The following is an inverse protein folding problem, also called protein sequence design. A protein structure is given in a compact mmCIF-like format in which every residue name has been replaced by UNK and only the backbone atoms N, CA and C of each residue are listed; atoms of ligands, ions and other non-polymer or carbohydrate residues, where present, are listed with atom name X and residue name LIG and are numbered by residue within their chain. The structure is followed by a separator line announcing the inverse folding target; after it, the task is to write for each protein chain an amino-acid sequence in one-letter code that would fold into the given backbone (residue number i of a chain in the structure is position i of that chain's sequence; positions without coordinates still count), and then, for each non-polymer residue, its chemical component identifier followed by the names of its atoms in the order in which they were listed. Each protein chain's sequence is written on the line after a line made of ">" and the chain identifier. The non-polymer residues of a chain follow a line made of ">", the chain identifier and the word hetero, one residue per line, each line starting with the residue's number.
data_IF_582612006235
#
_entry.id   IF_582612006235
#
_cell.length_a   1.000
_cell.length_b   1.000
_cell.length_c   1.000
_cell.angle_alpha   90.00
_cell.angle_beta   90.00
_cell.angle_gamma   90.00
#
_symmetry.space_group_name_H-M   'P 1'
#
loop_
_entity.id
_entity.type
_entity.pdbx_description
1 polymer ?
#
# COMPACT_ATOMS: atom_id res chain seq x y z
N UNK A 1 23.80 -24.40 13.15
CA UNK A 1 23.06 -23.82 12.61
C UNK A 1 21.39 -24.78 11.41
N UNK A 2 20.29 -24.84 11.75
CA UNK A 2 19.62 -25.76 11.12
C UNK A 2 19.03 -24.90 10.45
N UNK A 3 18.93 -24.28 8.94
CA UNK A 3 18.36 -23.18 8.36
C UNK A 3 16.85 -24.26 8.44
N UNK A 4 16.17 -23.19 8.81
CA UNK A 4 14.50 -23.58 8.34
C UNK A 4 14.25 -23.65 7.23
N UNK A 5 13.25 -24.10 6.55
CA UNK A 5 13.25 -23.89 5.27
C UNK A 5 12.24 -22.94 4.96
N UNK A 6 12.27 -22.45 3.84
CA UNK A 6 11.63 -21.33 3.16
C UNK A 6 10.21 -21.80 3.26
N UNK A 7 9.43 -20.33 3.25
CA UNK A 7 7.83 -20.98 2.95
C UNK A 7 7.51 -21.75 1.42
N UNK A 8 8.23 -21.19 0.19
CA UNK A 8 8.02 -21.60 -0.73
C UNK A 8 8.73 -22.79 -0.70
N UNK A 9 10.10 -23.41 0.10
CA UNK A 9 10.46 -24.85 -0.20
C UNK A 9 9.63 -25.57 0.75
N UNK A 10 8.68 -24.94 1.89
CA UNK A 10 8.01 -26.49 2.33
C UNK A 10 6.57 -26.13 1.59
N UNK A 11 5.81 -25.36 0.82
CA UNK A 11 5.08 -25.36 -0.23
C UNK A 11 5.20 -26.76 -0.93
N UNK A 12 6.61 -26.73 -1.73
CA UNK A 12 7.13 -27.23 -2.55
C UNK A 12 6.99 -29.13 -2.10
N UNK A 13 7.43 -29.23 -0.68
CA UNK A 13 7.64 -30.49 -0.17
C UNK A 13 6.08 -31.16 -0.09
N UNK A 14 4.90 -30.08 0.51
CA UNK A 14 3.70 -30.26 0.83
C UNK A 14 2.71 -30.25 -0.45
N UNK A 15 3.04 -29.77 -1.59
CA UNK A 15 2.78 -30.22 -2.58
C UNK A 15 2.74 -32.16 -3.23
N UNK A 16 3.69 -32.92 -2.85
CA UNK A 16 3.61 -34.01 -2.94
C UNK A 16 2.95 -34.96 -1.74
N UNK A 17 2.13 -34.55 -0.66
CA UNK A 17 1.62 -34.86 0.02
C UNK A 17 0.02 -34.62 -0.10
N UNK A 18 -0.22 -33.73 -1.31
CA UNK A 18 -1.17 -33.36 -1.50
C UNK A 18 -2.33 -34.24 -2.26
N UNK A 19 -3.11 -35.41 -2.49
CA UNK A 19 -3.88 -36.10 -3.66
C UNK A 19 -4.42 -35.52 -4.88
N UNK A 20 -4.53 -34.28 -4.56
CA UNK A 20 -5.26 -33.51 -5.83
C UNK A 20 -4.44 -32.83 -6.79
N UNK A 21 -3.10 -32.50 -6.02
CA UNK A 21 -1.79 -31.62 -6.68
C UNK A 21 -1.33 -33.05 -7.54
N UNK A 22 -1.26 -34.21 -6.48
CA UNK A 22 -0.43 -35.39 -6.90
C UNK A 22 -1.28 -35.95 -8.65
N UNK A 23 -2.32 -35.95 -8.47
CA UNK A 23 -3.02 -36.40 -9.70
C UNK A 23 -2.93 -35.66 -10.51
N UNK A 24 -3.12 -34.38 -10.43
CA UNK A 24 -2.56 -33.12 -11.73
C UNK A 24 -0.80 -32.99 -12.16
N UNK A 25 -0.13 -33.48 -11.15
CA UNK A 25 1.50 -33.94 -11.71
C UNK A 25 1.41 -35.00 -12.45
N UNK A 26 1.11 -36.35 -11.85
CA UNK A 26 0.93 -37.59 -12.42
C UNK A 26 0.26 -37.08 -14.47
N UNK A 27 -0.84 -36.32 -14.84
CA UNK A 27 -1.31 -35.80 -15.51
C UNK A 27 -0.63 -35.06 -16.28
N UNK A 28 -0.21 -34.05 -16.01
CA UNK A 28 1.03 -33.24 -16.52
C UNK A 28 2.36 -33.88 -17.04
N UNK A 29 2.97 -35.28 -16.59
CA UNK A 29 4.19 -36.07 -16.51
C UNK A 29 3.66 -36.82 -17.82
N UNK A 30 2.57 -37.20 -18.03
CA UNK A 30 1.69 -38.46 -18.61
C UNK A 30 2.05 -37.25 -20.24
N UNK A 31 2.04 -35.93 -19.85
CA UNK A 31 1.46 -35.21 -21.43
C UNK A 31 0.51 -34.73 -21.65
N UNK A 32 -0.65 -34.69 -20.87
CA UNK A 32 -1.93 -34.08 -20.98
C UNK A 32 -1.87 -32.38 -21.26
N UNK A 33 -1.76 -31.83 -22.32
CA UNK A 33 -1.97 -30.25 -22.47
C UNK A 33 -2.84 -30.07 -21.10
N UNK A 34 -2.34 -29.25 -20.59
CA UNK A 34 -3.02 -28.38 -19.06
C UNK A 34 -2.61 -27.38 -18.89
N UNK A 35 -3.15 -26.62 -18.16
CA UNK A 35 -2.30 -24.89 -17.67
C UNK A 35 -1.81 -25.02 -16.78
N UNK A 36 -1.37 -26.35 -15.86
CA UNK A 36 -0.70 -26.59 -14.87
C UNK A 36 0.69 -27.00 -15.51
N UNK A 37 2.08 -26.49 -14.82
CA UNK A 37 3.19 -27.33 -15.46
C UNK A 37 4.43 -27.74 -13.99
N UNK A 38 5.32 -28.45 -14.58
CA UNK A 38 6.14 -28.63 -13.47
C UNK A 38 7.41 -27.83 -13.82
N UNK A 39 8.25 -27.05 -12.83
CA UNK A 39 9.21 -26.14 -12.80
C UNK A 39 10.32 -26.63 -12.66
N UNK A 40 11.72 -25.89 -12.75
CA UNK A 40 12.63 -26.82 -13.00
C UNK A 40 12.75 -26.78 -11.31
N UNK A 41 12.87 -25.93 -10.59
CA UNK A 41 12.45 -26.22 -8.94
C UNK A 41 11.50 -27.79 -8.40
N UNK A 42 11.08 -28.11 -9.65
CA UNK A 42 9.95 -29.39 -9.04
C UNK A 42 8.57 -28.82 -8.97
N UNK A 43 8.45 -27.36 -8.38
CA UNK A 43 7.56 -27.17 -8.08
C UNK A 43 6.21 -27.21 -9.20
N UNK A 44 4.48 -27.62 -8.84
CA UNK A 44 3.75 -27.19 -9.93
C UNK A 44 2.93 -26.13 -9.98
N UNK A 45 2.70 -25.29 -11.02
CA UNK A 45 2.65 -24.29 -10.79
C UNK A 45 1.29 -23.71 -11.90
N UNK A 46 0.62 -23.67 -11.95
CA UNK A 46 -1.11 -22.95 -12.89
C UNK A 46 -0.35 -20.90 -13.24
N UNK A 47 -0.38 -21.75 -14.49
CA UNK A 47 0.11 -20.12 -15.27
C UNK A 47 0.93 -19.49 -14.66
N UNK A 48 2.19 -20.24 -14.08
CA UNK A 48 3.28 -19.77 -13.70
C UNK A 48 3.57 -19.49 -12.07
N UNK A 49 1.95 -19.49 -11.36
CA UNK A 49 2.12 -19.36 -10.08
C UNK A 49 2.16 -20.97 -9.65
N UNK A 50 2.72 -20.29 -7.81
CA UNK A 50 2.86 -21.75 -7.28
C UNK A 50 1.97 -22.26 -6.73
N UNK A 51 1.53 -23.77 -6.96
CA UNK A 51 0.20 -24.25 -6.50
C UNK A 51 0.44 -24.35 -5.18
N UNK A 52 -0.66 -24.45 -4.04
CA UNK A 52 -0.42 -24.19 -2.49
C UNK A 52 -1.75 -25.27 -2.26
N UNK A 53 -0.60 -26.50 -1.94
CA UNK A 53 -1.53 -27.83 -1.38
C UNK A 53 -2.73 -27.50 -0.10
N UNK A 54 -3.71 -28.30 -0.21
CA UNK A 54 -4.95 -28.16 0.42
C UNK A 54 -4.35 -28.06 2.23
N UNK A 55 -3.45 -27.86 2.89
CA UNK A 55 -2.79 -27.15 4.03
C UNK A 55 -3.19 -26.42 4.73
N UNK A 56 -3.36 -26.54 5.87
CA UNK A 56 -4.67 -24.76 6.77
C UNK A 56 -3.64 -24.59 7.27
N UNK A 57 -2.15 -24.89 7.84
CA UNK A 57 -1.19 -24.79 8.13
C UNK A 57 -0.75 -23.44 7.30
N UNK A 58 0.07 -24.28 6.13
CA UNK A 58 1.02 -23.30 5.35
C UNK A 58 -0.42 -22.29 4.40
N UNK A 59 -1.82 -22.50 4.50
CA UNK A 59 -2.69 -21.24 3.59
C UNK A 59 -2.59 -19.80 4.80
N UNK A 60 -3.11 -20.59 6.11
CA UNK A 60 -2.54 -19.54 7.17
C UNK A 60 -1.82 -18.69 7.54
N UNK A 61 -0.61 -19.28 7.37
CA UNK A 61 0.79 -18.47 7.16
C UNK A 61 0.90 -17.90 6.07
N UNK A 62 0.51 -18.05 4.80
CA UNK A 62 0.36 -16.99 3.55
C UNK A 62 -0.49 -16.16 4.08
N UNK A 63 -1.78 -16.43 4.03
CA UNK A 63 -2.64 -15.16 4.51
C UNK A 63 -2.63 -14.36 5.52
N UNK A 64 -1.63 -14.72 6.71
CA UNK A 64 -1.24 -14.00 7.93
C UNK A 64 -0.17 -13.13 7.35
N UNK A 65 0.51 -13.64 6.88
CA UNK A 65 1.69 -13.08 6.41
C UNK A 65 1.26 -11.47 5.43
N UNK A 66 0.09 -11.89 4.54
CA UNK A 66 -0.36 -11.38 3.82
C UNK A 66 -1.28 -9.92 4.08
N UNK A 67 -1.43 -10.32 5.11
CA UNK A 67 -2.63 -9.63 6.04
C UNK A 67 -2.26 -8.60 7.14
N UNK A 68 -1.46 -9.38 8.07
CA UNK A 68 -1.26 -8.33 9.49
C UNK A 68 0.48 -7.99 9.82
N UNK A 69 1.61 -8.43 8.52
CA UNK A 69 2.68 -7.26 8.42
C UNK A 69 2.52 -6.34 8.72
N UNK A 70 3.69 -5.55 8.95
CA UNK A 70 3.25 -3.93 9.41
C UNK A 70 3.76 -3.45 7.66
N UNK A 71 4.54 -4.33 6.49
CA UNK A 71 3.85 -3.80 5.41
C UNK A 71 2.94 -3.71 4.49
N UNK A 72 1.78 -4.46 4.95
CA UNK A 72 0.12 -4.91 4.65
C UNK A 72 -0.88 -4.18 5.40
N UNK A 73 -0.14 -3.71 6.28
CA UNK A 73 -1.24 -2.84 7.55
C UNK A 73 -2.85 -2.76 6.98
N UNK A 74 -3.17 -4.26 7.14
CA UNK A 74 -4.54 -5.48 7.08
C UNK A 74 -5.08 -5.09 5.92
N UNK A 75 -4.41 -5.09 4.79
CA UNK A 75 -5.17 -4.93 3.04
C UNK A 75 -6.34 -5.99 3.21
N UNK A 76 -7.55 -5.21 2.51
CA UNK A 76 -8.68 -5.81 2.19
C UNK A 76 -8.66 -6.98 1.61
N UNK A 77 -9.69 -7.47 1.49
CA UNK A 77 -9.44 -8.78 0.72
C UNK A 77 -9.08 -8.83 -0.42
N UNK A 78 -10.36 -7.32 -1.65
CA UNK A 78 -10.21 -7.79 -2.89
C UNK A 78 -8.42 -7.33 -3.19
N UNK A 79 -7.36 -6.41 -2.36
CA UNK A 79 -6.17 -6.09 -2.72
C UNK A 79 -5.00 -7.22 -2.34
N UNK A 80 -5.84 -7.83 -1.29
CA UNK A 80 -4.97 -9.00 -0.73
C UNK A 80 -5.12 -10.23 -2.00
N UNK A 81 -6.18 -10.00 -2.46
CA UNK A 81 -6.43 -11.18 -3.44
C UNK A 81 -5.48 -10.96 -4.49
N UNK A 82 -5.61 -9.77 -5.01
CA UNK A 82 -4.96 -9.12 -6.46
C UNK A 82 -3.09 -9.76 -5.71
N UNK A 83 -2.76 -9.21 -4.87
CA UNK A 83 -1.56 -9.25 -4.46
C UNK A 83 -0.69 -10.54 -4.73
N UNK A 84 -1.77 -11.76 -3.94
CA UNK A 84 -1.38 -13.29 -3.74
C UNK A 84 -1.29 -13.90 -5.12
N UNK A 85 -2.36 -13.66 -5.83
CA UNK A 85 -2.72 -14.65 -7.18
C UNK A 85 -2.12 -14.36 -7.99
N UNK A 86 -0.70 -13.37 -7.68
CA UNK A 86 0.68 -13.14 -8.72
C UNK A 86 1.66 -14.15 -8.58
N UNK A 87 1.25 -14.51 -7.24
CA UNK A 87 2.47 -15.55 -6.86
C UNK A 87 2.16 -17.13 -6.78
N UNK A 88 0.90 -16.99 -5.82
CA UNK A 88 0.07 -18.35 -5.54
C UNK A 88 -1.17 -18.65 -6.32
N UNK A 89 -1.51 -20.11 -6.17
CA UNK A 89 -2.63 -20.12 -6.90
C UNK A 89 -3.31 -21.34 -5.67
N UNK A 90 -4.65 -21.15 -5.67
CA UNK A 90 -5.21 -22.73 -5.04
C UNK A 90 -6.91 -22.49 -5.02
N UNK A 91 -7.37 -24.03 -5.32
CA UNK A 91 -9.10 -23.65 -5.44
C UNK A 91 -9.39 -22.72 -4.63
N UNK A 92 -10.77 -22.20 -4.61
CA UNK A 92 -11.33 -21.19 -4.14
C UNK A 92 -10.46 -20.18 -3.43
N UNK A 93 -9.49 -19.90 -3.60
CA UNK A 93 -8.77 -18.75 -3.01
C UNK A 93 -9.63 -17.37 -2.88
N UNK A 94 -9.77 -16.85 -3.84
CA UNK A 94 -10.93 -15.58 -3.49
C UNK A 94 -11.62 -15.50 -2.41
N UNK A 95 -12.34 -16.66 -2.15
CA UNK A 95 -13.31 -16.83 -1.03
C UNK A 95 -12.72 -17.05 0.08
N UNK A 96 -11.55 -17.82 0.23
CA UNK A 96 -10.98 -18.09 1.59
C UNK A 96 -10.23 -17.31 2.45
N UNK A 97 -9.72 -15.84 0.89
CA UNK A 97 -8.96 -14.77 1.75
C UNK A 97 -10.29 -13.56 2.09
N UNK A 98 -11.33 -13.42 1.27
CA UNK A 98 -12.58 -12.56 1.82
C UNK A 98 -12.82 -13.34 3.32
N UNK A 99 -12.75 -14.73 3.35
CA UNK A 99 -13.21 -14.69 4.85
C UNK A 99 -12.23 -14.89 5.63
N UNK A 100 -10.95 -14.85 5.72
CA UNK A 100 -10.22 -14.71 6.58
C UNK A 100 -9.95 -13.22 6.93
N UNK A 101 -10.16 -12.48 5.79
CA UNK A 101 -9.86 -10.95 6.41
C UNK A 101 -11.18 -10.13 6.75
N UNK A 102 -13.01 -10.78 6.71
CA UNK A 102 -13.83 -10.87 7.50
C UNK A 102 -13.48 -11.10 8.72
N UNK A 103 -12.52 -12.25 8.84
CA UNK A 103 -12.71 -12.79 10.47
C UNK A 103 -11.57 -12.11 11.26
N UNK A 104 -11.12 -11.20 10.35
CA UNK A 104 -9.89 -10.38 11.33
C UNK A 104 -10.81 -8.93 12.33
N UNK A 105 -10.82 -9.56 13.42
CA UNK A 105 -10.94 -8.53 14.55
C UNK A 105 -10.89 -6.81 14.38
N UNK A 106 -9.44 -6.76 14.38
CA UNK A 106 -8.80 -5.51 14.21
C UNK A 106 -9.81 -4.80 12.67
N UNK A 107 -9.76 -5.72 11.52
CA UNK A 107 -10.40 -4.85 10.62
C UNK A 107 -12.10 -4.86 10.67
N UNK A 108 -12.54 -5.66 10.94
CA UNK A 108 -14.08 -5.42 11.82
C UNK A 108 -14.21 -3.71 13.03
N UNK A 109 -13.19 -3.82 13.66
CA UNK A 109 -13.25 -2.50 14.30
C UNK A 109 -12.79 -1.16 13.44
N UNK A 110 -12.46 -1.16 12.90
CA UNK A 110 -11.90 0.23 12.07
C UNK A 110 -12.53 0.23 10.88
N UNK A 111 -13.08 -0.73 10.36
CA UNK A 111 -14.32 -0.26 8.94
C UNK A 111 -15.40 0.60 9.18
N UNK A 112 -14.87 2.02 9.09
CA UNK A 112 -16.21 2.37 8.69
C UNK A 112 -17.31 2.38 7.78
N UNK A 113 -18.08 2.50 7.67
CA UNK A 113 -19.22 2.69 6.24
C UNK A 113 -18.71 4.16 5.34
N UNK A 114 -17.98 4.08 4.54
CA UNK A 114 -18.08 5.26 3.70
C UNK A 114 -18.75 5.58 2.84
N UNK A 115 -19.09 6.30 3.07
CA UNK A 115 -20.72 6.81 2.05
C UNK A 115 -20.53 7.64 0.90
N UNK A 116 -20.83 6.91 -0.53
CA UNK A 116 -20.18 7.46 -1.95
C UNK A 116 -20.51 8.99 -1.63
N UNK A 117 -19.86 9.51 -2.18
CA UNK A 117 -19.98 11.33 -2.70
C UNK A 117 -21.34 11.15 -3.56
N UNK A 118 -22.23 12.63 -2.84
CA UNK A 118 -23.29 12.18 -3.69
C UNK A 118 -22.96 13.83 -4.64
N UNK A 119 -23.31 13.41 -6.07
CA UNK A 119 -23.12 14.75 -7.19
C UNK A 119 -22.43 13.87 -8.43
N UNK A 120 -22.72 14.75 -9.65
CA UNK A 120 -21.72 14.80 -10.63
C UNK A 120 -20.60 14.90 -11.11
N UNK A 121 -19.48 14.41 -11.03
CA UNK A 121 -17.94 14.51 -11.23
C UNK A 121 -18.10 15.20 -12.25
N UNK A 122 -17.03 16.60 -12.25
CA UNK A 122 -16.70 17.18 -13.42
C UNK A 122 -15.34 17.02 -12.74
N UNK A 123 -14.69 16.00 -14.36
CA UNK A 123 -13.39 15.44 -14.57
C UNK A 123 -12.38 16.79 -14.79
N UNK A 124 -11.46 16.25 -13.68
CA UNK A 124 -10.37 17.36 -14.02
C UNK A 124 -9.58 16.99 -14.80
N UNK A 125 -8.77 17.96 -15.65
CA UNK A 125 -7.52 16.70 -16.45
C UNK A 125 -6.81 16.16 -16.00
N UNK A 126 -7.03 15.08 -16.73
CA UNK A 126 -5.49 14.02 -16.74
C UNK A 126 -4.05 14.50 -16.31
N UNK A 127 -3.44 14.30 -15.60
CA UNK A 127 -1.84 14.99 -15.51
C UNK A 127 -1.17 14.17 -16.76
N UNK A 128 -0.46 15.14 -17.39
CA UNK A 128 0.48 14.32 -18.23
C UNK A 128 1.47 13.86 -17.83
N UNK A 129 2.04 14.65 -16.70
CA UNK A 129 3.28 14.10 -16.13
C UNK A 129 3.25 13.89 -14.66
N UNK A 130 4.32 13.02 -13.77
CA UNK A 130 4.11 12.73 -12.50
C UNK A 130 4.67 13.85 -11.89
N UNK A 131 3.92 14.20 -10.41
CA UNK A 131 4.35 15.36 -9.62
C UNK A 131 3.93 16.39 -10.29
N UNK A 132 3.73 16.82 -11.45
CA UNK A 132 3.35 17.94 -11.71
C UNK A 132 2.00 18.67 -11.51
N UNK A 133 1.26 17.47 -10.89
CA UNK A 133 -0.14 18.11 -10.46
C UNK A 133 -0.60 17.35 -8.90
N UNK A 134 -0.64 17.95 -8.12
CA UNK A 134 -0.77 17.61 -7.00
C UNK A 134 -1.80 17.99 -6.24
N UNK A 135 -2.47 16.88 -4.80
CA UNK A 135 -3.82 17.34 -4.12
C UNK A 135 -3.03 17.32 -2.36
N UNK A 136 -3.21 18.87 -1.98
CA UNK A 136 -2.87 17.97 -0.46
C UNK A 136 -4.19 18.56 0.55
N UNK A 137 -4.04 17.82 1.56
CA UNK A 137 -4.71 18.07 2.67
C UNK A 137 -4.24 17.80 4.04
N UNK A 138 -5.25 18.07 4.95
CA UNK A 138 -4.76 17.83 6.14
C UNK A 138 -5.52 16.77 7.19
N UNK A 139 -4.79 15.84 7.49
CA UNK A 139 -5.95 15.01 8.93
C UNK A 139 -5.61 15.88 9.89
N UNK A 140 -6.65 16.22 10.75
CA UNK A 140 -6.28 17.09 12.06
C UNK A 140 -7.34 16.14 12.89
N UNK A 141 -7.13 16.38 14.28
CA UNK A 141 -7.74 15.70 15.14
C UNK A 141 -7.17 14.55 15.98
N UNK A 142 -5.93 14.53 15.41
CA UNK A 142 -5.05 13.02 15.91
C UNK A 142 -4.89 13.00 16.91
N UNK A 143 -4.68 11.99 18.08
CA UNK A 143 -4.10 12.45 19.57
C UNK A 143 -2.91 12.83 19.58
N UNK A 144 -1.81 13.48 20.33
CA UNK A 144 -0.81 14.21 20.70
C UNK A 144 0.38 13.12 20.73
N UNK A 145 1.15 13.01 19.54
CA UNK A 145 2.36 11.83 20.09
C UNK A 145 3.45 12.77 21.24
N UNK A 146 4.66 12.16 21.68
CA UNK A 146 5.31 12.51 22.52
C UNK A 146 6.17 13.59 21.72
N UNK A 147 6.32 12.97 20.42
CA UNK A 147 6.91 14.58 19.82
C UNK A 147 6.02 15.51 19.31
N UNK A 148 4.89 15.52 19.67
CA UNK A 148 4.14 16.78 19.83
C UNK A 148 3.09 17.10 18.68
N UNK A 149 3.30 15.88 17.63
CA UNK A 149 2.19 15.75 16.70
C UNK A 149 0.86 15.79 16.82
N UNK A 150 0.42 16.46 16.07
CA UNK A 150 -1.86 15.88 16.02
C UNK A 150 -2.10 16.22 14.92
N UNK A 151 -1.78 16.40 13.69
CA UNK A 151 -2.18 16.18 12.72
C UNK A 151 -1.20 15.37 11.52
N UNK A 152 -1.43 15.31 10.69
CA UNK A 152 -0.77 14.72 9.31
C UNK A 152 -1.02 15.31 8.13
N UNK A 153 -0.11 15.72 7.26
CA UNK A 153 -0.20 16.72 6.09
C UNK A 153 -0.20 15.63 4.79
N UNK A 154 -1.48 15.17 4.21
CA UNK A 154 -1.65 14.12 3.32
C UNK A 154 -1.27 14.82 1.96
N UNK A 155 -0.17 14.41 0.79
CA UNK A 155 0.18 15.09 0.11
C UNK A 155 0.38 13.96 -1.43
N UNK A 156 -0.74 14.24 -2.00
CA UNK A 156 -0.96 12.94 -3.55
C UNK A 156 -0.67 13.58 -5.15
N UNK A 157 -0.14 12.70 -5.80
CA UNK A 157 0.41 12.91 -7.00
C UNK A 157 -1.12 12.58 -7.91
N UNK A 158 -1.29 13.70 -8.73
CA UNK A 158 -3.28 13.28 -9.21
C UNK A 158 -2.95 12.11 -10.32
N UNK A 159 -1.87 11.95 -10.84
CA UNK A 159 -1.42 10.78 -12.07
C UNK A 159 -1.01 9.39 -11.17
N UNK A 160 -0.23 9.47 -10.48
CA UNK A 160 0.40 8.15 -10.05
C UNK A 160 -0.55 7.82 -8.62
N UNK A 161 -1.00 8.94 -8.30
CA UNK A 161 -1.63 8.66 -6.63
C UNK A 161 -0.63 8.06 -5.70
N UNK A 162 1.04 8.54 -5.59
CA UNK A 162 1.74 8.20 -4.80
C UNK A 162 1.59 9.54 -4.08
N UNK A 163 1.72 8.68 -2.66
CA UNK A 163 1.47 10.02 -1.26
C UNK A 163 2.39 10.20 -0.61
N UNK A 164 2.50 11.50 -0.13
CA UNK A 164 3.37 11.39 1.31
C UNK A 164 2.60 11.66 2.31
N UNK A 165 2.40 11.09 3.51
CA UNK A 165 1.98 11.53 5.21
C UNK A 165 2.75 12.38 5.84
N UNK A 166 3.03 13.32 6.14
CA UNK A 166 3.57 13.85 6.82
C UNK A 166 3.55 14.31 8.69
N UNK A 167 4.33 13.60 9.67
CA UNK A 167 3.67 14.47 10.68
C UNK A 167 3.90 16.00 11.21
N UNK A 168 2.72 16.34 11.76
CA UNK A 168 2.55 17.52 11.66
C UNK A 168 2.16 18.02 13.41
N UNK A 169 2.43 19.14 13.31
CA UNK A 169 1.28 20.20 14.31
C UNK A 169 0.72 21.12 14.17
N UNK A 170 -0.55 20.98 14.55
CA UNK A 170 -1.48 22.37 13.79
C UNK A 170 -1.17 23.29 13.89
N UNK A 171 0.02 23.88 15.08
CA UNK A 171 0.68 24.47 15.39
C UNK A 171 1.62 25.30 14.71
N UNK A 172 2.10 24.64 13.92
CA UNK A 172 3.28 24.85 12.83
C UNK A 172 3.30 26.38 12.23
N UNK A 173 4.45 26.85 12.12
CA UNK A 173 4.15 28.10 11.33
C UNK A 173 3.91 28.17 10.16
N UNK A 174 3.83 28.73 9.34
CA UNK A 174 3.95 28.59 7.68
C UNK A 174 5.24 28.56 7.21
N UNK A 175 6.36 29.02 7.81
CA UNK A 175 7.68 28.99 7.00
C UNK A 175 8.64 27.59 7.65
N UNK A 176 7.73 27.07 8.84
CA UNK A 176 8.13 25.50 9.55
C UNK A 176 7.21 24.35 8.08
N UNK A 177 6.16 24.44 7.72
CA UNK A 177 5.26 24.14 6.75
C UNK A 177 6.34 23.98 5.39
N UNK A 178 6.29 25.55 4.90
CA UNK A 178 7.41 25.39 4.01
C UNK A 178 8.41 24.70 4.24
N UNK A 179 9.21 24.88 4.83
CA UNK A 179 11.01 24.44 4.90
C UNK A 179 10.11 22.56 4.58
N UNK A 180 8.98 22.09 5.70
CA UNK A 180 8.74 20.85 5.22
C UNK A 180 8.07 20.19 3.73
N UNK A 181 7.79 20.88 3.07
CA UNK A 181 7.10 20.86 1.52
C UNK A 181 8.45 21.22 0.84
N UNK A 182 9.66 22.09 1.06
CA UNK A 182 10.83 21.96 0.32
C UNK A 182 11.61 20.82 0.48
N UNK A 183 11.37 20.33 1.87
CA UNK A 183 12.26 19.34 2.06
C UNK A 183 12.06 17.83 1.85
N UNK A 184 10.66 17.38 1.84
CA UNK A 184 10.20 15.76 1.29
C UNK A 184 9.28 15.96 -0.14
N UNK A 185 9.03 17.03 -0.67
CA UNK A 185 8.17 17.23 -1.80
C UNK A 185 8.77 17.60 -2.71
N UNK A 186 9.37 19.01 -2.81
CA UNK A 186 10.26 19.75 -4.19
C UNK A 186 11.58 19.17 -4.24
N UNK A 187 12.33 19.02 -2.96
CA UNK A 187 13.57 17.97 -3.05
C UNK A 187 13.60 16.60 -4.03
N UNK A 188 12.28 16.08 -3.55
CA UNK A 188 12.40 14.32 -4.23
C UNK A 188 11.34 14.97 -5.46
N UNK A 189 10.54 15.48 -6.05
CA UNK A 189 9.97 15.26 -6.83
C UNK A 189 10.09 16.45 -8.12
N UNK A 190 10.12 17.58 -7.68
CA UNK A 190 10.31 19.03 -8.61
C UNK A 190 9.52 19.88 -7.78
N UNK A 191 9.25 21.25 -8.55
CA UNK A 191 7.82 22.09 -8.39
C UNK A 191 6.70 21.36 -9.14
N UNK A 192 5.35 21.52 -8.43
CA UNK A 192 4.19 21.24 -9.24
C UNK A 192 4.05 22.28 -9.92
N UNK A 193 2.98 22.09 -10.84
CA UNK A 193 2.60 23.26 -11.94
C UNK A 193 1.50 23.45 -11.02
N UNK A 194 0.61 22.76 -10.83
CA UNK A 194 -0.65 22.54 -10.16
C UNK A 194 -0.59 21.93 -8.47
N UNK A 195 -1.62 22.76 -7.33
CA UNK A 195 -1.72 22.60 -6.47
C UNK A 195 -3.15 22.55 -6.02
N UNK A 196 -4.11 21.51 -6.07
CA UNK A 196 -5.42 21.84 -5.86
C UNK A 196 -5.71 21.32 -4.14
N UNK A 197 -6.12 21.89 -3.23
CA UNK A 197 -6.49 21.88 -1.93
C UNK A 197 -7.54 22.15 -1.01
N UNK A 198 -7.87 22.06 -0.03
CA UNK A 198 -9.18 22.70 0.58
C UNK A 198 -8.57 23.83 1.24
N UNK A 199 -9.65 24.93 1.58
CA UNK A 199 -9.77 26.35 2.21
C UNK A 199 -8.88 26.20 3.15
N UNK A 200 -8.17 25.45 3.66
CA UNK A 200 -7.55 25.77 5.33
C UNK A 200 -7.11 27.35 5.28
N UNK A 201 -7.41 27.29 6.41
CA UNK A 201 -6.48 28.68 6.34
C UNK A 201 -4.90 29.18 6.11
N UNK A 202 -4.36 28.35 6.36
CA UNK A 202 -2.98 28.19 6.15
C UNK A 202 -2.38 27.69 4.30
N UNK A 203 -3.21 26.99 3.83
CA UNK A 203 -3.43 27.25 2.39
C UNK A 203 -3.89 28.53 1.55
N UNK A 204 -4.65 29.03 2.23
CA UNK A 204 -5.62 30.62 1.41
C UNK A 204 -4.84 31.46 2.20
N UNK A 205 -3.51 31.31 2.70
CA UNK A 205 -2.63 32.54 3.81
C UNK A 205 -2.08 33.17 2.65
N UNK A 206 -1.26 34.48 2.41
CA UNK A 206 -0.68 35.13 1.80
C UNK A 206 0.70 35.07 1.65
N UNK A 207 1.07 34.69 2.63
CA UNK A 207 2.78 33.73 2.34
C UNK A 207 2.83 32.55 1.56
N UNK A 208 1.66 31.76 1.61
CA UNK A 208 1.42 30.43 0.89
C UNK A 208 1.32 30.49 -0.34
N UNK A 209 0.32 31.95 -0.87
CA UNK A 209 0.03 32.07 -2.39
C UNK A 209 1.51 32.98 -2.32
N UNK A 210 2.19 33.89 -1.88
CA UNK A 210 2.97 34.36 -2.70
C UNK A 210 4.47 33.26 -2.76
N UNK A 211 4.74 32.09 -2.00
CA UNK A 211 5.31 31.43 -2.10
C UNK A 211 5.61 30.60 -3.42
N UNK A 212 4.05 30.18 -3.45
CA UNK A 212 3.61 29.25 -4.75
C UNK A 212 3.27 30.01 -5.83
N UNK A 213 3.59 31.77 -5.80
CA UNK A 213 3.48 32.26 -6.82
C UNK A 213 5.22 32.43 -7.78
N UNK A 214 6.08 33.05 -6.72
CA UNK A 214 7.76 32.64 -6.69
C UNK A 214 8.12 31.14 -6.94
N UNK A 215 7.59 29.97 -6.72
CA UNK A 215 7.61 29.31 -7.80
C UNK A 215 7.07 28.81 -8.87
N UNK A 216 6.13 29.24 -9.15
CA UNK A 216 5.64 29.64 -10.60
C UNK A 216 4.12 28.78 -10.29
N UNK A 217 3.67 28.20 -9.42
CA UNK A 217 3.05 26.78 -8.62
C UNK A 217 1.62 27.18 -9.28
N UNK A 218 0.71 27.24 -9.63
CA UNK A 218 -0.86 27.32 -9.79
C UNK A 218 -1.92 26.66 -8.60
N UNK A 219 -2.56 27.70 -7.70
CA UNK A 219 -3.01 27.15 -6.44
C UNK A 219 -4.41 27.16 -7.16
N UNK A 220 -5.34 26.10 -6.69
CA UNK A 220 -6.52 25.88 -7.39
C UNK A 220 -6.92 25.53 -5.86
N UNK A 221 -8.35 26.01 -5.51
CA UNK A 221 -8.87 26.10 -3.86
C UNK A 221 -10.08 25.16 -4.83
N UNK A 222 -10.49 23.85 -4.37
CA UNK A 222 -12.22 23.07 -3.83
C UNK A 222 -12.76 23.85 -3.51
N UNK A 223 -14.37 24.11 -3.43
CA UNK A 223 -15.46 24.34 -3.05
C UNK A 223 -15.68 23.72 -2.02
N UNK A 224 -16.43 24.50 -1.03
CA UNK A 224 -17.24 23.83 -0.42
C UNK A 224 -18.72 23.39 -1.41
N UNK A 225 -18.92 23.28 -2.06
CA UNK A 225 -20.45 22.43 -2.65
C UNK A 225 -19.79 21.99 -3.86
N UNK A 226 -18.38 21.70 -3.86
CA UNK A 226 -18.19 20.55 -5.05
C UNK A 226 -17.14 19.65 -4.19
N UNK A 227 -17.51 19.32 -3.46
CA UNK A 227 -16.03 17.61 -3.06
C UNK A 227 -15.71 17.12 -4.11
N UNK A 228 -16.31 17.10 -5.34
CA UNK A 228 -15.38 16.10 -6.32
C UNK A 228 -14.13 16.78 -7.00
N UNK A 229 -14.07 17.89 -6.56
CA UNK A 229 -12.76 18.26 -7.40
C UNK A 229 -11.73 17.62 -6.00
N UNK A 230 -11.82 17.44 -5.11
CA UNK A 230 -10.78 16.82 -4.68
C UNK A 230 -11.31 15.51 -3.89
N UNK A 231 -11.84 14.39 -4.76
CA UNK A 231 -12.28 13.31 -4.54
C UNK A 231 -11.06 12.40 -3.73
N UNK A 232 -10.04 12.47 -4.43
CA UNK A 232 -8.96 11.64 -4.55
C UNK A 232 -8.25 11.92 -3.43
N UNK A 233 -8.50 13.28 -2.97
CA UNK A 233 -7.66 13.23 -1.37
C UNK A 233 -8.35 12.70 -0.20
N UNK A 234 -10.08 12.99 -0.34
CA UNK A 234 -11.03 12.71 0.58
C UNK A 234 -10.87 11.24 0.68
N UNK A 235 -10.50 10.11 -0.41
CA UNK A 235 -10.18 9.03 -0.64
C UNK A 235 -8.78 8.73 0.04
N UNK A 236 -7.93 9.00 -0.05
CA UNK A 236 -6.73 8.81 0.12
C UNK A 236 -6.78 9.34 1.59
N UNK A 237 -7.23 10.35 2.34
CA UNK A 237 -6.93 10.60 3.69
C UNK A 237 -8.68 9.62 4.23
N UNK A 238 -9.54 9.21 4.03
CA UNK A 238 -10.10 7.92 4.43
C UNK A 238 -9.30 6.74 4.97
N UNK A 239 -8.61 6.18 3.38
CA UNK A 239 -7.78 5.30 3.63
C UNK A 239 -6.29 5.03 4.82
N UNK A 240 -5.88 6.48 4.79
CA UNK A 240 -5.11 7.12 5.77
C UNK A 240 -5.34 6.63 7.19
N UNK A 241 -6.89 7.21 7.53
CA UNK A 241 -7.80 6.97 8.84
C UNK A 241 -7.77 5.51 9.19
N UNK A 242 -7.92 4.99 8.16
CA UNK A 242 -8.52 3.63 8.65
C UNK A 242 -7.03 3.15 8.74
N UNK A 243 -5.94 3.59 7.80
CA UNK A 243 -5.00 2.60 8.22
C UNK A 243 -4.19 3.17 9.63
N UNK A 244 -4.18 4.33 9.66
CA UNK A 244 -3.92 4.74 11.23
C UNK A 244 -4.60 4.30 12.64
N UNK A 245 -5.63 4.26 12.09
CA UNK A 245 -6.44 3.47 13.55
C UNK A 245 -6.43 2.02 13.59
N UNK A 246 -6.03 0.87 12.64
CA UNK A 246 -5.28 -0.27 12.96
C UNK A 246 -3.84 -0.15 13.39
N UNK A 247 -3.18 0.60 13.35
CA UNK A 247 -1.93 0.32 13.69
C UNK A 247 -1.85 1.05 14.68
N UNK A 248 -2.85 2.13 15.00
CA UNK A 248 -3.23 2.15 16.72
C UNK A 248 -3.52 1.52 18.04
N UNK A 249 -4.47 0.46 17.36
CA UNK A 249 -5.15 -0.83 17.88
C UNK A 249 -3.74 -2.20 18.17
N UNK A 250 -3.27 -2.43 16.50
CA UNK A 250 -2.57 -3.50 16.56
C UNK A 250 -1.14 -3.52 17.44
N UNK A 251 -0.66 -2.12 16.94
CA UNK A 251 0.56 -1.42 17.37
C UNK A 251 0.64 -0.69 18.31
N UNK A 252 1.72 -0.75 19.70
CA UNK A 252 1.49 -0.44 21.18
C UNK A 252 2.03 1.48 20.98
N UNK A 253 2.48 1.31 20.11
CA UNK A 253 3.52 2.48 19.77
C UNK A 253 2.67 4.09 19.22
N UNK A 254 3.68 4.86 18.93
CA UNK A 254 2.67 6.43 18.86
C UNK A 254 2.43 6.57 17.01
N UNK A 255 1.61 6.87 16.49
CA UNK A 255 1.04 7.06 15.39
C UNK A 255 2.12 7.83 14.07
N UNK A 256 2.34 8.62 14.77
CA UNK A 256 3.68 9.36 13.75
C UNK A 256 4.98 8.77 13.75
N UNK A 257 5.07 7.62 14.48
CA UNK A 257 6.29 6.54 14.21
C UNK A 257 5.94 5.50 13.29
N UNK A 258 4.48 5.35 12.68
CA UNK A 258 4.12 4.08 11.95
C UNK A 258 3.58 5.24 10.64
N UNK A 259 3.48 6.67 10.72
CA UNK A 259 3.41 7.20 9.31
C UNK A 259 4.27 6.57 8.13
N UNK A 260 5.39 6.30 8.17
CA UNK A 260 6.25 5.82 6.95
C UNK A 260 6.30 4.80 6.46
N UNK A 261 5.92 3.42 7.24
CA UNK A 261 5.31 2.03 7.09
C UNK A 261 3.55 2.61 6.06
N UNK A 262 3.11 3.09 6.83
CA UNK A 262 1.63 3.65 6.52
C UNK A 262 1.77 3.94 4.91
N UNK A 263 2.93 4.86 4.79
CA UNK A 263 2.68 5.39 3.64
C UNK A 263 3.77 4.19 2.50
N UNK A 264 4.42 3.64 2.95
CA UNK A 264 4.90 2.24 2.42
C UNK A 264 3.87 1.38 1.51
N UNK A 265 3.14 1.24 2.91
CA UNK A 265 1.85 -0.26 2.60
C UNK A 265 0.92 0.68 1.46
N UNK A 266 0.60 1.71 1.57
CA UNK A 266 -0.25 2.80 0.79
C UNK A 266 0.21 2.78 -0.79
N UNK A 267 1.53 3.23 -0.71
CA UNK A 267 2.17 3.50 -2.36
C UNK A 267 1.85 2.33 -2.96
N UNK A 268 2.33 0.51 -2.02
CA UNK A 268 2.66 -0.68 -2.89
C UNK A 268 1.22 -1.44 -2.65
N UNK A 269 -0.08 -1.04 -1.91
CA UNK A 269 -1.34 -1.23 -2.48
C UNK A 269 -2.40 -1.26 -3.92
N UNK A 270 -2.46 -1.97 -4.43
CA UNK A 270 -3.04 -1.84 -5.47
C UNK A 270 -4.17 -0.61 -5.61
N UNK A 271 -4.46 0.01 -6.97
CA UNK A 271 -5.50 1.42 -6.60
C UNK A 271 -6.15 1.22 -8.02
N UNK A 272 -7.59 0.75 -8.10
CA UNK A 272 -8.12 0.48 -8.78
C UNK A 272 -8.27 1.66 -10.32
N UNK A 273 -7.82 3.19 -9.76
CA UNK A 273 -8.15 3.83 -10.86
C UNK A 273 -6.51 3.45 -12.11
N UNK A 274 -5.76 3.35 -10.97
CA UNK A 274 -4.58 3.52 -12.11
C UNK A 274 -4.12 2.11 -12.62
N UNK A 275 -5.38 0.85 -12.09
CA UNK A 275 -4.87 -0.46 -12.69
C UNK A 275 -3.56 -0.88 -12.04
N UNK A 276 -2.93 -0.55 -11.15
CA UNK A 276 -1.21 -0.71 -10.52
C UNK A 276 -1.33 -0.28 -8.98
N UNK A 277 0.02 -0.41 -8.89
CA UNK A 277 -0.02 0.30 -7.23
C UNK A 277 0.77 1.41 -7.74
N UNK A 278 0.48 2.57 -7.10
CA UNK A 278 1.13 3.91 -7.04
C UNK A 278 2.81 3.63 -7.22
N UNK A 279 3.36 3.01 -6.57
CA UNK A 279 4.85 2.74 -6.61
C UNK A 279 5.38 2.62 -7.74
N UNK A 280 4.31 1.30 -8.30
CA UNK A 280 4.84 0.94 -9.45
C UNK A 280 4.42 1.84 -10.88
N UNK A 281 3.28 2.32 -10.92
CA UNK A 281 3.38 4.20 -11.71
C UNK A 281 4.18 5.13 -11.65
N UNK A 282 4.88 4.71 -10.13
CA UNK A 282 6.24 6.33 -10.44
C UNK A 282 6.93 5.82 -10.86
N UNK A 283 7.69 4.55 -10.30
CA UNK A 283 9.55 3.97 -10.69
C UNK A 283 9.10 3.37 -11.93
N UNK A 284 7.69 2.91 -12.63
CA UNK A 284 7.81 2.00 -14.00
C UNK A 284 8.34 0.69 -13.55
N UNK A 285 8.23 -0.21 -12.22
CA UNK A 285 8.69 -1.34 -12.15
C UNK A 285 7.76 -1.43 -10.01
N UNK A 286 7.74 -2.95 -10.28
CA UNK A 286 6.88 -3.28 -8.67
C UNK A 286 7.89 -2.88 -7.16
N UNK A 287 7.66 -2.93 -6.53
CA UNK A 287 8.36 -2.57 -5.10
C UNK A 287 8.56 -4.08 -5.04
N UNK A 288 9.68 -4.07 -4.18
CA UNK A 288 9.94 -5.94 -3.60
C UNK A 288 9.43 -5.49 -2.10
N UNK A 289 8.52 -6.26 -2.02
CA UNK A 289 8.24 -6.38 -0.73
C UNK A 289 8.24 -7.61 0.09
N UNK A 290 8.61 -7.64 1.26
CA UNK A 290 8.67 -9.35 1.87
C UNK A 290 8.04 -10.50 1.36
N UNK A 291 6.95 -10.29 0.66
CA UNK A 291 5.87 -11.10 0.63
C UNK A 291 6.76 -11.79 -1.29
N UNK A 292 7.22 -10.71 -1.98
CA UNK A 292 8.12 -10.76 -3.07
C UNK A 292 9.72 -11.72 -2.73
N UNK A 293 10.53 -11.36 -1.61
CA UNK A 293 11.98 -11.73 -1.31
C UNK A 293 12.29 -12.94 -1.71
N UNK A 294 11.13 -13.73 -1.45
CA UNK A 294 11.45 -15.44 -1.56
C UNK A 294 11.36 -16.23 -3.10
N UNK A 295 11.43 -14.86 -3.66
CA UNK A 295 10.77 -15.53 -5.71
C UNK A 295 12.03 -14.92 -6.19
N UNK A 296 13.37 -14.80 -6.13
CA UNK A 296 14.62 -14.49 -6.95
C UNK A 296 15.69 -14.75 -5.83
N UNK A 297 16.60 -15.14 -6.45
CA UNK A 297 17.81 -16.19 -5.56
C UNK A 297 18.88 -14.89 -5.11
N UNK A 298 18.49 -13.63 -4.93
CA UNK A 298 19.32 -12.26 -4.47
C UNK A 298 19.45 -12.32 -3.20
N UNK A 299 19.06 -13.46 -2.36
CA UNK A 299 19.12 -13.90 -0.62
C UNK A 299 20.86 -13.80 -0.73
N UNK A 300 21.23 -14.13 -2.00
CA UNK A 300 23.04 -13.98 -2.14
C UNK A 300 23.56 -13.13 -2.05
N UNK A 301 23.11 -10.95 -2.28
CA UNK A 301 23.17 -10.62 -2.42
C UNK A 301 22.85 -9.68 -1.24
N UNK A 302 22.11 -9.56 -0.40
CA UNK A 302 22.31 -8.87 0.71
C UNK A 302 22.29 -9.77 2.38
N UNK A 303 23.01 -10.05 2.53
CA UNK A 303 23.25 -11.12 3.67
C UNK A 303 21.94 -11.04 4.59
N UNK A 304 21.62 -12.42 4.60
CA UNK A 304 20.07 -12.38 5.76
C UNK A 304 20.18 -12.12 7.02
N UNK A 305 21.56 -11.70 7.49
CA UNK A 305 21.55 -10.66 8.43
C UNK A 305 20.96 -9.16 8.75
N UNK A 306 21.54 -8.64 7.55
CA UNK A 306 21.07 -7.37 7.47
C UNK A 306 19.43 -6.75 6.91
N UNK A 307 18.86 -8.12 6.05
CA UNK A 307 17.52 -7.88 6.64
C UNK A 307 16.94 -8.11 7.51
N UNK A 308 16.96 -8.63 8.62
CA UNK A 308 16.76 -9.12 9.80
C UNK A 308 16.79 -8.15 11.06
N UNK A 309 18.32 -7.73 10.50
CA UNK A 309 18.00 -6.37 11.49
C UNK A 309 17.46 -5.14 11.11
N UNK A 310 17.31 -5.03 10.08
CA UNK A 310 16.23 -4.47 9.29
C UNK A 310 14.90 -4.41 9.43
N UNK A 311 14.11 -5.25 9.66
CA UNK A 311 12.78 -6.42 10.16
C UNK A 311 12.82 -5.54 12.10
N UNK A 312 14.21 -6.33 12.30
CA UNK A 312 13.82 -6.30 14.17
C UNK A 312 14.01 -4.61 14.16
N UNK A 313 14.13 -3.79 13.39
CA UNK A 313 14.04 -2.43 13.62
C UNK A 313 13.17 -1.57 13.21
N UNK A 314 12.21 -1.58 12.63
CA UNK A 314 11.15 -1.58 12.21
C UNK A 314 9.90 -2.13 13.09
#
# INVERSE_FOLDING_TARGET
>A
MRVQPTLIERIIVAQNDDPQLMKIRNSVEAGVQSEFKIHEDGSLRFDNRICVPNDSALKHEILQEAHQTGYTVHLGGTKMYRDLKEIYWWNNMKREIAQFVAQCLVCQQVKAEHQRPTGLLQPLDIPVWKWEHITMDFVTGLPKTPSKNDAAWVIVDRLTKSAHFLPIRVGFTLERLAKLYMKEIVRLHGIPVTIVSDRDTRFVSQFWKSLHKALGTKLNFSTAFHPQTDGQSERTIQILEDMLRTCILDMKSSWDEHLPLIEFAYNNSYQASIGMTPYEALYGRRCRSPIHWDDVGERRILGPELVQQAVEKI
#
